data_IF_219736840598
#
_entry.id   IF_219736840598
#
_cell.length_a   1.000
_cell.length_b   1.000
_cell.length_c   1.000
_cell.angle_alpha   90.00
_cell.angle_beta   90.00
_cell.angle_gamma   90.00
#
_symmetry.space_group_name_H-M   'P 1'
#
loop_
_entity.id
_entity.type
_entity.pdbx_description
1 polymer ?
#
# COMPACT_ATOMS: atom_id res chain seq x y z
N UNK A 1 -23.21 -3.98 13.95
CA UNK A 1 -23.47 -4.76 15.06
C UNK A 1 -22.22 -5.01 15.89
N UNK A 2 -21.07 -5.48 14.29
CA UNK A 2 -20.44 -6.22 14.54
C UNK A 2 -19.09 -5.37 15.12
N UNK A 3 -18.75 -4.30 14.34
CA UNK A 3 -17.92 -3.22 15.16
C UNK A 3 -17.50 -2.94 16.19
N UNK A 4 -18.87 -2.32 16.88
CA UNK A 4 -19.01 -2.36 17.96
C UNK A 4 -19.10 -3.65 19.50
N UNK A 5 -19.08 -4.94 18.93
CA UNK A 5 -18.37 -5.88 19.39
C UNK A 5 -16.74 -6.08 19.42
N UNK A 6 -16.89 -5.59 18.13
CA UNK A 6 -14.76 -5.36 18.11
C UNK A 6 -14.32 -4.13 19.18
N UNK A 7 -15.12 -3.41 19.31
CA UNK A 7 -14.47 -2.58 20.33
C UNK A 7 -14.78 -3.10 21.87
N UNK A 8 -15.46 -3.66 21.61
CA UNK A 8 -16.17 -3.88 23.05
C UNK A 8 -14.91 -5.32 23.79
N UNK A 9 -14.71 -6.09 22.18
CA UNK A 9 -13.94 -7.13 22.87
C UNK A 9 -12.36 -6.64 22.91
N UNK A 10 -11.85 -5.88 22.15
CA UNK A 10 -11.15 -5.19 22.58
C UNK A 10 -11.29 -4.07 24.11
N UNK A 11 -12.02 -4.01 24.53
CA UNK A 11 -12.11 -3.25 25.62
C UNK A 11 -12.41 -3.89 27.19
N UNK A 12 -12.77 -5.17 26.73
CA UNK A 12 -12.99 -6.35 27.80
C UNK A 12 -11.85 -6.78 28.00
N UNK A 13 -11.10 -7.06 26.92
CA UNK A 13 -9.29 -7.86 27.09
C UNK A 13 -8.37 -6.33 27.82
N UNK A 14 -8.82 -5.46 28.05
CA UNK A 14 -8.25 -4.60 28.54
C UNK A 14 -8.49 -4.34 29.78
N UNK A 15 -7.67 -4.62 30.78
CA UNK A 15 -8.26 -4.51 32.31
C UNK A 15 -8.77 -3.05 32.32
N UNK A 16 -9.65 -2.52 33.51
CA UNK A 16 -10.34 -1.29 33.53
C UNK A 16 -9.69 0.29 33.71
N UNK A 17 -8.37 0.27 33.85
CA UNK A 17 -7.05 1.02 34.10
C UNK A 17 -7.19 1.29 32.50
N UNK A 18 -7.35 0.54 31.74
CA UNK A 18 -6.88 0.96 30.02
C UNK A 18 -8.06 1.02 29.37
N UNK A 19 -9.31 0.58 29.73
CA UNK A 19 -10.43 1.64 29.02
C UNK A 19 -10.68 2.78 28.62
N UNK A 20 -9.80 3.89 29.26
CA UNK A 20 -9.40 5.16 28.64
C UNK A 20 -8.75 4.87 27.54
N UNK A 21 -7.87 4.17 27.54
CA UNK A 21 -7.32 3.58 26.59
C UNK A 21 -7.51 2.74 24.85
N UNK A 22 -8.72 2.36 25.18
CA UNK A 22 -9.79 2.41 24.62
C UNK A 22 -10.27 2.99 23.37
N UNK A 23 -9.89 4.44 23.79
CA UNK A 23 -9.65 5.48 23.17
C UNK A 23 -8.24 6.05 22.77
N UNK A 24 -7.29 4.76 22.35
CA UNK A 24 -6.28 5.18 22.02
C UNK A 24 -6.17 5.44 20.60
N UNK A 25 -5.96 7.01 20.51
CA UNK A 25 -5.33 6.81 18.42
C UNK A 25 -4.23 5.99 18.39
N UNK A 26 -4.43 5.07 17.63
CA UNK A 26 -3.16 4.26 17.29
C UNK A 26 -2.38 4.76 16.42
N UNK A 27 -1.17 5.66 17.03
CA UNK A 27 -0.65 6.67 15.95
C UNK A 27 0.35 5.89 15.45
N UNK A 28 0.06 5.04 13.89
CA UNK A 28 0.53 4.79 13.37
C UNK A 28 2.12 5.68 12.59
N UNK A 29 2.31 6.85 13.50
CA UNK A 29 3.66 7.89 13.43
C UNK A 29 4.48 6.94 14.58
N UNK A 30 4.38 6.49 15.20
CA UNK A 30 5.42 6.38 16.40
C UNK A 30 6.16 5.60 16.82
N UNK A 31 5.86 4.28 15.54
CA UNK A 31 7.11 3.03 15.22
C UNK A 31 8.29 3.47 14.05
N UNK A 32 9.06 4.23 14.66
CA UNK A 32 10.30 4.40 13.92
C UNK A 32 11.28 3.34 13.27
N UNK A 33 11.10 2.64 12.02
CA UNK A 33 11.75 1.60 11.57
C UNK A 33 12.90 2.52 10.50
N UNK A 34 14.18 2.04 10.47
CA UNK A 34 14.70 2.29 9.57
C UNK A 34 14.88 2.22 8.29
N UNK A 35 14.99 2.92 7.77
CA UNK A 35 14.64 2.39 6.14
C UNK A 35 15.75 1.04 5.77
N UNK A 36 15.26 0.54 4.71
CA UNK A 36 16.15 -0.72 4.01
C UNK A 36 16.67 -0.71 3.31
N UNK A 37 18.32 -0.86 3.71
CA UNK A 37 20.03 -0.43 2.43
C UNK A 37 19.30 0.30 1.56
N UNK A 38 18.52 -0.18 0.80
CA UNK A 38 17.88 -0.09 -0.84
C UNK A 38 17.25 1.30 -1.15
N UNK A 39 16.67 1.96 0.09
CA UNK A 39 16.18 3.34 0.00
C UNK A 39 16.52 4.40 0.51
N UNK A 40 17.75 3.64 1.44
CA UNK A 40 18.69 5.20 2.14
C UNK A 40 19.61 5.83 1.48
N UNK A 41 19.51 5.53 -0.36
CA UNK A 41 19.77 6.83 -1.01
C UNK A 41 19.09 7.61 -1.43
N UNK A 42 17.62 7.27 -1.51
CA UNK A 42 15.75 8.17 -1.92
C UNK A 42 16.05 9.12 -0.56
N UNK A 43 16.00 8.26 0.58
CA UNK A 43 16.03 9.27 1.70
C UNK A 43 17.20 10.49 1.75
N UNK A 44 18.26 10.55 1.05
CA UNK A 44 18.90 11.14 0.87
C UNK A 44 19.12 12.36 -0.11
N UNK A 45 18.05 12.20 -1.00
CA UNK A 45 17.99 12.81 -2.07
C UNK A 45 16.41 14.22 -1.87
N UNK A 46 15.51 13.75 -0.52
CA UNK A 46 14.19 14.17 -0.31
C UNK A 46 15.09 15.45 0.33
N UNK A 47 14.21 16.45 0.48
CA UNK A 47 14.10 17.58 0.72
C UNK A 47 13.71 17.44 2.53
N UNK A 48 14.16 18.37 3.42
CA UNK A 48 13.91 17.75 4.80
C UNK A 48 12.47 18.05 4.76
N UNK A 49 11.04 18.81 4.16
CA UNK A 49 9.69 18.94 3.96
C UNK A 49 9.38 17.80 3.43
N UNK A 50 9.99 17.10 2.60
CA UNK A 50 9.34 15.76 2.08
C UNK A 50 9.88 15.15 2.78
N UNK A 51 10.96 14.76 3.50
CA UNK A 51 11.37 13.54 4.48
C UNK A 51 10.15 13.73 5.67
N UNK A 52 9.98 15.05 6.19
CA UNK A 52 8.98 15.18 7.09
C UNK A 52 7.42 14.64 6.92
N UNK A 53 7.60 14.83 5.26
CA UNK A 53 5.94 14.61 5.43
C UNK A 53 6.13 12.90 4.84
N UNK A 54 7.05 12.32 4.74
CA UNK A 54 6.94 10.78 3.95
C UNK A 54 7.17 9.89 5.51
N UNK A 55 7.56 10.63 6.73
CA UNK A 55 7.58 10.34 7.99
C UNK A 55 6.35 10.33 8.72
N UNK A 56 6.09 11.21 8.50
CA UNK A 56 4.79 12.19 9.68
C UNK A 56 3.18 12.72 8.90
N UNK A 57 3.34 12.81 7.54
CA UNK A 57 2.36 13.24 6.91
C UNK A 57 0.92 12.28 6.67
N UNK A 58 0.14 13.19 6.60
CA UNK A 58 -1.14 11.99 6.43
C UNK A 58 -1.02 11.27 5.68
N UNK A 59 -0.95 11.23 4.49
CA UNK A 59 -0.62 9.99 3.39
C UNK A 59 0.20 8.81 4.01
N UNK A 60 1.41 9.08 4.64
CA UNK A 60 1.88 8.21 5.53
C UNK A 60 1.00 7.05 6.39
N UNK A 61 0.61 7.99 7.27
CA UNK A 61 -0.47 7.33 8.04
C UNK A 61 -1.41 6.95 7.19
N UNK A 62 -2.29 6.86 6.71
CA UNK A 62 -2.60 6.21 5.51
C UNK A 62 -1.95 5.03 5.11
N UNK A 63 -1.00 5.21 4.93
CA UNK A 63 -0.07 3.90 4.50
C UNK A 63 0.09 3.21 5.10
N UNK A 64 0.19 3.05 6.09
CA UNK A 64 0.27 2.20 7.76
C UNK A 64 -0.96 1.69 7.86
N UNK A 65 -1.98 2.71 8.35
CA UNK A 65 -3.68 2.02 8.09
C UNK A 65 -4.08 0.90 7.30
N UNK A 66 -3.22 1.56 5.71
CA UNK A 66 -3.97 0.46 5.11
C UNK A 66 -2.97 -0.48 4.76
N UNK A 67 -1.64 -0.44 5.41
CA UNK A 67 -0.83 -1.34 5.51
C UNK A 67 -0.60 -2.34 6.30
N UNK A 68 -1.41 -2.18 7.73
CA UNK A 68 -2.19 -2.54 8.59
C UNK A 68 -3.34 -3.76 8.35
N UNK A 69 -4.17 -2.87 7.88
CA UNK A 69 -5.84 -3.60 7.19
C UNK A 69 -5.72 -4.64 6.43
N UNK A 70 -4.81 -5.16 5.28
CA UNK A 70 -4.28 -5.50 4.75
C UNK A 70 -3.08 -6.29 5.22
N UNK A 71 -2.55 -6.52 6.10
CA UNK A 71 -1.49 -7.47 6.86
C UNK A 71 -2.07 -8.86 6.50
N UNK A 72 -0.97 -9.39 6.15
CA UNK A 72 -1.36 -11.34 6.18
C UNK A 72 -1.62 -11.31 4.51
N UNK A 73 -2.63 -10.17 4.04
CA UNK A 73 -3.20 -10.98 2.51
C UNK A 73 -2.03 -10.86 1.33
N UNK A 74 -0.80 -9.76 0.95
CA UNK A 74 0.17 -10.06 0.42
C UNK A 74 1.14 -11.37 0.52
N UNK A 75 1.41 -12.27 -0.56
CA UNK A 75 2.54 -13.11 -0.57
C UNK A 75 4.39 -12.19 -0.41
N UNK A 76 5.07 -13.11 0.50
CA UNK A 76 6.15 -12.67 0.81
C UNK A 76 6.96 -11.94 -0.36
N UNK A 77 7.20 -11.30 -0.82
CA UNK A 77 8.08 -11.04 -1.68
C UNK A 77 9.53 -9.65 -1.81
N UNK A 78 10.71 -10.64 -0.87
CA UNK A 78 11.64 -10.06 -0.50
C UNK A 78 12.56 -9.30 -1.76
N UNK A 79 12.96 -10.48 -2.82
CA UNK A 79 13.18 -9.84 -3.82
C UNK A 79 12.54 -8.74 -4.79
N UNK A 80 11.48 -8.66 -5.17
CA UNK A 80 10.63 -7.66 -5.78
C UNK A 80 10.88 -6.27 -4.64
N UNK A 81 10.91 -6.36 -3.73
CA UNK A 81 10.78 -5.23 -2.68
C UNK A 81 12.81 -4.68 -2.55
N UNK A 82 13.15 -5.30 -2.96
CA UNK A 82 14.75 -4.97 -3.07
C UNK A 82 14.94 -3.83 -3.99
N UNK A 83 14.55 -4.97 -5.18
CA UNK A 83 14.84 -4.45 -6.66
C UNK A 83 14.35 -3.28 -6.91
N UNK A 84 12.65 -3.07 -6.77
CA UNK A 84 12.09 -2.13 -6.21
C UNK A 84 12.61 -0.52 -5.95
N UNK A 85 12.91 -0.92 -4.50
CA UNK A 85 13.55 -0.50 -3.68
C UNK A 85 15.01 0.34 -4.63
N UNK A 86 15.59 -0.49 -5.04
CA UNK A 86 16.93 -0.41 -5.79
C UNK A 86 17.07 0.75 -7.48
N UNK A 87 15.18 0.41 -7.24
CA UNK A 87 14.88 1.03 -8.74
C UNK A 87 14.67 2.50 -8.13
N UNK A 88 13.49 2.74 -7.29
CA UNK A 88 12.89 4.07 -6.78
C UNK A 88 13.64 4.56 -6.01
N UNK A 89 15.19 4.34 -5.73
CA UNK A 89 16.42 5.36 -5.46
C UNK A 89 17.11 5.90 -6.92
N UNK A 90 17.36 5.50 -7.84
CA UNK A 90 17.54 5.37 -9.15
C UNK A 90 16.91 6.77 -9.61
N UNK A 91 15.65 6.52 -9.69
CA UNK A 91 14.57 7.51 -9.79
C UNK A 91 14.87 8.61 -9.09
N UNK A 92 14.64 8.53 -8.04
CA UNK A 92 14.82 9.80 -7.14
C UNK A 92 16.14 10.27 -7.71
N UNK A 93 16.77 9.86 -7.23
CA UNK A 93 18.77 10.64 -7.76
C UNK A 93 18.04 11.25 -9.40
N UNK A 94 17.91 10.56 -10.24
CA UNK A 94 17.50 10.95 -11.21
C UNK A 94 16.88 12.47 -12.04
N UNK A 95 15.45 12.20 -11.13
CA UNK A 95 14.64 13.14 -10.92
C UNK A 95 15.17 14.65 -10.27
N UNK A 96 15.79 14.37 -9.40
CA UNK A 96 16.77 15.89 -8.67
C UNK A 96 17.49 16.47 -9.06
N UNK A 97 18.38 15.94 -10.19
CA UNK A 97 19.33 15.91 -11.64
C UNK A 97 18.30 17.02 -13.07
N UNK A 98 16.85 16.74 -12.60
CA UNK A 98 16.42 17.35 -13.70
C UNK A 98 15.32 17.87 -13.35
N UNK A 99 15.46 18.75 -12.56
CA UNK A 99 14.36 19.42 -11.21
C UNK A 99 13.34 19.89 -11.77
N UNK A 100 12.59 18.51 -12.09
CA UNK A 100 10.91 18.45 -12.02
C UNK A 100 10.20 18.30 -10.73
N UNK A 101 9.50 18.77 -10.00
CA UNK A 101 8.63 18.78 -8.69
C UNK A 101 8.10 17.02 -8.94
N UNK A 102 9.46 16.71 -7.99
CA UNK A 102 8.90 14.68 -7.25
C UNK A 102 7.09 15.15 -6.59
N UNK A 103 6.28 14.60 -6.78
CA UNK A 103 5.14 14.48 -6.04
C UNK A 103 5.41 13.51 -4.92
N UNK A 104 4.72 14.20 -3.88
CA UNK A 104 4.94 14.03 -2.50
C UNK A 104 4.43 11.92 -2.67
N UNK A 105 5.68 11.20 -2.58
CA UNK A 105 5.39 9.92 -2.50
C UNK A 105 6.00 8.94 -1.00
N UNK A 106 4.95 8.24 -0.86
CA UNK A 106 4.78 7.28 0.29
C UNK A 106 5.86 6.28 0.04
N UNK A 107 6.75 6.96 1.12
CA UNK A 107 7.95 5.78 0.96
C UNK A 107 8.17 5.37 2.56
N UNK A 108 7.62 4.45 3.27
CA UNK A 108 7.70 3.93 4.36
C UNK A 108 7.49 2.35 4.48
N UNK A 109 7.86 1.83 5.62
CA UNK A 109 7.58 0.15 5.65
C UNK A 109 7.24 -0.65 4.70
N UNK A 110 7.78 -1.79 4.89
CA UNK A 110 7.80 -3.03 3.63
C UNK A 110 6.13 -2.74 3.26
N UNK A 111 5.41 -2.87 4.42
CA UNK A 111 3.65 -3.16 4.60
C UNK A 111 3.19 -1.59 3.73
N UNK A 112 3.79 -0.93 3.75
CA UNK A 112 3.07 0.75 2.75
C UNK A 112 3.57 0.17 1.67
N UNK A 113 4.62 -0.45 1.59
CA UNK A 113 5.24 -0.71 -0.27
C UNK A 113 4.63 -1.68 -0.58
N UNK A 114 4.13 -2.46 -0.14
CA UNK A 114 2.87 -3.58 -0.64
C UNK A 114 2.18 -2.87 -0.85
N UNK A 115 1.54 -1.91 -0.40
CA UNK A 115 0.20 -0.87 -0.65
C UNK A 115 0.37 0.57 -1.54
N UNK A 116 1.47 0.61 -1.34
CA UNK A 116 2.00 1.21 -2.89
C UNK A 116 1.81 0.73 -3.82
N UNK A 117 2.41 -0.58 -4.16
CA UNK A 117 1.97 -0.85 -5.04
C UNK A 117 0.75 -1.80 -5.99
N UNK A 118 0.10 -1.88 -5.05
CA UNK A 118 -1.40 -2.02 -5.16
C UNK A 118 -1.92 -0.96 -5.56
N UNK A 119 -1.65 0.42 -5.32
CA UNK A 119 -2.44 1.82 -5.08
C UNK A 119 -1.56 1.79 -7.00
N UNK A 120 -0.37 1.50 -7.39
CA UNK A 120 0.46 1.44 -8.96
C UNK A 120 -0.41 0.82 -9.84
N UNK A 121 -0.59 -0.82 -9.21
CA UNK A 121 -1.82 -1.63 -10.23
C UNK A 121 -3.28 -0.66 -10.57
N UNK A 122 -3.86 -0.35 -9.66
CA UNK A 122 -4.55 0.13 -9.82
C UNK A 122 -4.96 1.28 -10.62
N UNK A 123 -3.70 2.00 -10.38
CA UNK A 123 -3.39 3.20 -11.20
C UNK A 123 -3.21 3.03 -12.50
N UNK A 124 -2.79 2.10 -13.25
CA UNK A 124 -2.29 1.77 -14.24
C UNK A 124 -3.83 0.96 -15.07
N UNK A 125 -4.41 0.40 -14.40
CA UNK A 125 -5.07 0.08 -14.91
C UNK A 125 -6.78 0.36 -14.99
N UNK A 126 -6.94 1.13 -13.92
CA UNK A 126 -8.28 1.96 -13.98
C UNK A 126 -8.12 3.74 -14.31
N UNK A 127 -8.89 4.31 -14.46
CA UNK A 127 -9.36 6.09 -14.48
C UNK A 127 -9.19 6.14 -13.04
N UNK A 128 -8.79 7.33 -12.62
CA UNK A 128 -8.83 7.44 -11.35
C UNK A 128 -10.54 7.34 -10.47
N UNK A 129 -11.36 7.90 -11.25
CA UNK A 129 -12.79 7.89 -10.36
C UNK A 129 -13.30 6.00 -9.75
N UNK A 130 -12.96 5.34 -10.96
CA UNK A 130 -12.79 3.45 -10.94
C UNK A 130 -11.69 3.30 -10.05
N UNK A 131 -10.61 3.86 -9.81
CA UNK A 131 -9.51 3.31 -8.49
C UNK A 131 -10.14 3.68 -7.32
N UNK A 132 -10.40 4.78 -7.20
CA UNK A 132 -10.88 5.30 -5.84
C UNK A 132 -12.49 4.38 -5.34
N UNK A 133 -12.87 4.15 -6.49
CA UNK A 133 -14.26 3.23 -6.34
C UNK A 133 -13.44 1.87 -5.62
N UNK A 134 -12.82 1.31 -6.17
CA UNK A 134 -12.03 0.19 -5.85
C UNK A 134 -11.78 -0.20 -4.61
N UNK A 135 -10.72 1.14 -4.14
CA UNK A 135 -9.97 1.51 -3.08
C UNK A 135 -11.59 1.33 -2.23
N UNK A 136 -12.71 2.17 -2.30
CA UNK A 136 -13.47 1.88 -1.08
C UNK A 136 -14.35 1.03 -1.03
N UNK A 137 -14.25 0.09 -2.10
CA UNK A 137 -15.09 -1.39 -1.82
C UNK A 137 -13.96 -2.18 -1.60
N UNK A 138 -12.40 -2.08 -1.40
CA UNK A 138 -11.79 -2.96 -0.56
C UNK A 138 -11.98 -2.47 0.72
N UNK A 139 -11.49 -1.43 1.41
CA UNK A 139 -11.40 -1.39 2.35
C UNK A 139 -13.04 -1.66 3.44
N UNK A 140 -13.57 -1.13 2.56
CA UNK A 140 -15.16 -1.66 3.10
C UNK A 140 -15.62 -3.46 3.05
N UNK A 141 -14.67 -4.04 2.22
CA UNK A 141 -15.22 -5.88 2.43
C UNK A 141 -14.12 -6.19 3.21
N UNK A 142 -12.88 -5.58 3.17
CA UNK A 142 -11.77 -5.70 4.01
C UNK A 142 -11.65 -5.76 5.54
N UNK A 143 -12.27 -4.58 6.01
CA UNK A 143 -12.86 -4.37 7.05
C UNK A 143 -14.27 -5.66 7.75
N UNK A 144 -15.30 -5.71 6.60
CA UNK A 144 -16.36 -6.94 6.99
C UNK A 144 -15.56 -8.37 7.37
N UNK A 145 -14.89 -8.06 6.40
CA UNK A 145 -14.21 -9.95 6.23
C UNK A 145 -13.77 -9.85 7.93
N UNK A 146 -12.61 -9.02 8.11
CA UNK A 146 -12.17 -9.26 9.62
C UNK A 146 -13.22 -9.10 10.74
N UNK A 147 -14.09 -8.26 10.64
CA UNK A 147 -15.67 -8.14 11.68
C UNK A 147 -15.88 -10.04 11.42
N UNK A 148 -16.20 -10.27 10.64
CA UNK A 148 -16.48 -12.15 10.78
C UNK A 148 -15.56 -13.10 11.20
N UNK A 149 -14.64 -12.62 10.68
CA UNK A 149 -13.51 -13.65 11.87
C UNK A 149 -13.62 -13.20 13.60
N UNK A 150 -13.30 -12.21 13.88
CA UNK A 150 -13.87 -11.87 14.86
C UNK A 150 -15.21 -12.31 15.46
N UNK A 151 -16.01 -12.51 14.96
CA UNK A 151 -17.93 -12.61 15.13
C UNK A 151 -17.50 -14.48 15.45
N UNK A 152 -16.59 -15.36 14.54
CA UNK A 152 -16.11 -16.37 14.57
C UNK A 152 -15.26 -17.05 16.13
N UNK A 153 -14.63 -15.86 16.59
CA UNK A 153 -13.83 -16.48 18.12
C UNK A 153 -12.73 -16.57 17.36
N UNK A 154 -12.11 -16.00 16.11
CA UNK A 154 -10.94 -16.11 16.07
C UNK A 154 -9.96 -15.05 16.26
N UNK A 155 -8.53 -15.03 16.76
CA UNK A 155 -7.59 -13.89 17.19
C UNK A 155 -6.94 -13.45 16.35
N UNK A 156 -7.23 -11.93 16.65
CA UNK A 156 -7.25 -10.69 15.59
C UNK A 156 -5.99 -10.15 16.16
N UNK A 157 -4.89 -9.99 15.25
CA UNK A 157 -3.48 -9.17 16.06
C UNK A 157 -3.89 -7.94 16.10
N UNK A 158 -3.87 -7.17 17.42
CA UNK A 158 -4.13 -5.68 17.84
C UNK A 158 -4.07 -4.53 16.91
N UNK A 159 -3.31 -4.19 16.14
CA UNK A 159 -2.79 -3.10 14.76
C UNK A 159 -3.90 -3.75 13.92
N UNK A 160 -4.40 -4.81 13.41
CA UNK A 160 -5.25 -5.09 12.74
C UNK A 160 -6.69 -4.93 13.56
N UNK A 161 -7.26 -5.20 14.59
CA UNK A 161 -8.24 -4.65 15.18
C UNK A 161 -8.33 -2.94 14.79
N UNK A 162 -6.85 -2.44 15.61
CA UNK A 162 -7.13 -1.02 15.37
C UNK A 162 -7.31 -0.33 14.38
N UNK A 163 -6.80 -0.54 13.30
CA UNK A 163 -6.78 -0.66 11.63
C UNK A 163 -8.30 -0.86 11.44
N UNK A 164 -9.20 -1.37 11.41
CA UNK A 164 -10.76 -1.75 11.37
C UNK A 164 -11.80 -0.34 11.69
N UNK A 165 -10.97 0.13 13.28
CA UNK A 165 -11.76 1.04 13.91
C UNK A 165 -11.25 2.49 13.33
N UNK A 166 -10.67 2.71 12.39
CA UNK A 166 -10.45 3.70 11.84
C UNK A 166 -11.02 4.32 10.64
N UNK A 167 -11.36 5.24 10.57
CA UNK A 167 -12.64 5.89 9.49
C UNK A 167 -11.32 6.25 8.37
N UNK A 168 -11.90 5.51 7.08
CA UNK A 168 -10.68 6.01 6.05
C UNK A 168 -11.26 6.36 4.90
N UNK A 169 -11.47 7.76 5.02
CA UNK A 169 -12.21 8.81 3.88
C UNK A 169 -12.05 8.12 2.46
N UNK A 170 -12.80 8.80 1.47
CA UNK A 170 -12.62 9.02 0.00
C UNK A 170 -12.03 9.84 -0.59
N UNK A 171 -11.91 11.02 -0.04
CA UNK A 171 -10.64 11.85 0.11
C UNK A 171 -9.40 11.39 0.23
N UNK A 172 -9.20 10.14 1.33
CA UNK A 172 -7.72 10.20 1.29
C UNK A 172 -7.42 9.12 0.78
N UNK A 173 -8.31 8.15 0.42
CA UNK A 173 -8.50 7.21 -0.96
C UNK A 173 -8.21 7.94 -2.25
N UNK A 174 -8.34 9.15 -2.55
CA UNK A 174 -8.08 10.05 -3.71
C UNK A 174 -6.72 10.44 -3.82
N UNK A 175 -6.01 11.00 -2.24
CA UNK A 175 -5.01 11.45 -2.31
C UNK A 175 -3.84 9.72 -2.68
N UNK A 176 -4.19 8.88 -2.14
CA UNK A 176 -3.39 8.32 -2.24
C UNK A 176 -3.26 7.77 -3.93
N UNK A 177 -4.77 7.66 -4.19
CA UNK A 177 -4.16 7.06 -5.97
C UNK A 177 -3.47 8.16 -6.82
N UNK A 178 -3.59 9.68 -6.21
CA UNK A 178 -2.99 10.86 -7.33
C UNK A 178 -1.24 10.99 -6.93
N UNK A 179 -1.43 10.22 -5.83
CA UNK A 179 0.02 10.24 -5.36
C UNK A 179 0.83 8.95 -6.13
N UNK A 180 0.03 7.68 -6.16
CA UNK A 180 0.55 6.81 -6.95
C UNK A 180 0.71 7.19 -9.00
N UNK A 181 -0.22 7.73 -8.90
CA UNK A 181 -0.07 8.31 -10.61
C UNK A 181 0.61 9.11 -10.64
N UNK A 182 1.22 10.09 -9.59
CA UNK A 182 2.19 10.92 -9.98
C UNK A 182 3.60 10.41 -9.97
N UNK A 183 3.85 9.20 -8.62
CA UNK A 183 5.25 8.44 -8.77
C UNK A 183 4.99 7.56 -10.64
N UNK A 184 3.79 6.88 -10.94
CA UNK A 184 4.33 6.55 -12.15
C UNK A 184 4.58 7.33 -13.27
N UNK A 185 4.20 8.63 -13.70
CA UNK A 185 4.52 9.31 -14.33
C UNK A 185 5.77 9.82 -14.41
N UNK A 186 6.25 9.87 -13.09
CA UNK A 186 7.66 10.20 -13.04
C UNK A 186 8.64 9.05 -13.84
N UNK A 187 8.14 8.19 -13.15
CA UNK A 187 8.71 6.75 -12.87
C UNK A 187 8.97 6.04 -14.35
N UNK A 188 8.23 6.71 -14.89
CA UNK A 188 8.17 6.18 -16.76
C UNK A 188 8.43 7.00 -17.38
N UNK A 189 8.57 8.65 -17.30
CA UNK A 189 9.01 9.51 -18.09
C UNK A 189 11.01 9.41 -17.97
N UNK A 190 11.20 9.42 -16.59
CA UNK A 190 13.13 8.60 -16.37
C UNK A 190 13.35 7.31 -17.11
N UNK A 191 12.48 6.27 -17.44
CA UNK A 191 12.47 5.28 -17.40
C UNK A 191 11.47 4.56 -19.37
N UNK A 192 11.40 5.96 -19.71
CA UNK A 192 10.61 5.90 -21.03
C UNK A 192 10.79 4.54 -21.80
N UNK A 193 12.14 4.78 -22.59
CA UNK A 193 12.71 3.69 -23.07
C UNK A 193 12.14 2.21 -22.70
N UNK A 194 12.74 1.71 -21.67
CA UNK A 194 12.25 0.53 -20.41
C UNK A 194 11.18 0.33 -20.73
N UNK A 195 9.83 1.04 -20.49
CA UNK A 195 8.96 1.08 -20.05
C UNK A 195 8.06 0.74 -21.81
N UNK A 196 8.42 1.73 -22.87
CA UNK A 196 7.67 1.51 -23.51
C UNK A 196 8.52 -0.39 -24.46
N UNK A 197 9.27 -0.26 -24.13
CA UNK A 197 10.05 -2.16 -24.19
C UNK A 197 8.47 -3.02 -23.84
N UNK A 198 8.74 -3.00 -22.52
CA UNK A 198 7.27 -3.97 -21.54
C UNK A 198 6.33 -3.83 -22.27
N UNK A 199 6.27 -2.62 -22.48
CA UNK A 199 4.61 -2.27 -23.08
C UNK A 199 4.57 -3.09 -24.10
N UNK A 200 5.33 -3.35 -25.43
CA UNK A 200 5.66 -3.58 -26.78
C UNK A 200 5.56 -5.13 -26.41
N UNK A 201 6.24 -5.67 -25.88
CA UNK A 201 6.40 -7.21 -25.38
C UNK A 201 4.91 -7.80 -24.77
N UNK A 202 3.68 -6.99 -23.27
CA UNK A 202 2.89 -7.30 -23.03
C UNK A 202 2.05 -7.33 -24.10
N UNK A 203 1.66 -6.29 -25.52
CA UNK A 203 1.06 -6.08 -26.21
C UNK A 203 0.99 -7.90 -27.37
N UNK A 204 2.21 -8.26 -27.24
CA UNK A 204 2.65 -9.29 -28.48
C UNK A 204 2.10 -10.47 -27.90
N UNK A 205 2.09 -10.64 -26.46
CA UNK A 205 1.43 -12.07 -25.21
C UNK A 205 -0.17 -11.56 -25.72
N UNK A 206 -0.50 -13.03 -26.03
CA UNK A 206 -2.40 -13.05 -25.61
C UNK A 206 -2.18 -13.32 -24.47
N UNK A 207 -2.57 -12.47 -23.56
CA UNK A 207 -2.93 -12.87 -21.80
C UNK A 207 -4.10 -13.48 -21.63
N UNK A 208 -4.66 -14.61 -21.64
CA UNK A 208 -6.17 -14.47 -21.02
C UNK A 208 -6.75 -13.84 -19.93
N UNK A 209 -7.54 -12.76 -20.21
CA UNK A 209 -8.49 -12.12 -19.16
C UNK A 209 -9.22 -13.28 -18.50
N UNK A 210 -9.11 -13.55 -17.46
CA UNK A 210 -10.08 -13.41 -16.04
C UNK A 210 -11.19 -13.26 -15.74
N UNK A 211 -12.54 -13.62 -16.67
CA UNK A 211 -13.76 -12.90 -16.43
C UNK A 211 -14.42 -13.80 -15.62
N UNK A 212 -14.97 -12.72 -14.25
CA UNK A 212 -15.95 -12.94 -13.97
C UNK A 212 -16.33 -13.16 -12.26
N UNK A 213 -15.52 -12.63 -11.37
CA UNK A 213 -15.55 -12.61 -10.09
C UNK A 213 -15.67 -11.23 -9.70
N UNK A 214 -15.93 -10.84 -8.16
CA UNK A 214 -16.49 -9.56 -7.42
C UNK A 214 -15.10 -8.96 -7.61
N UNK A 215 -15.20 -7.64 -7.83
CA UNK A 215 -13.93 -6.80 -8.03
C UNK A 215 -13.32 -6.87 -6.51
N UNK A 216 -13.55 -6.92 -5.64
CA UNK A 216 -12.72 -7.43 -4.61
C UNK A 216 -11.82 -8.84 -4.48
N UNK A 217 -12.74 -9.20 -4.94
CA UNK A 217 -11.49 -10.71 -4.83
C UNK A 217 -10.71 -10.42 -5.78
N UNK A 218 -11.40 -10.45 -7.66
CA UNK A 218 -10.82 -9.83 -8.63
C UNK A 218 -9.14 -9.43 -8.41
N UNK A 219 -9.64 -8.24 -7.47
CA UNK A 219 -8.55 -7.29 -7.77
C UNK A 219 -7.42 -7.90 -6.65
N UNK A 220 -7.82 -8.58 -5.34
CA UNK A 220 -6.64 -9.30 -4.38
C UNK A 220 -6.03 -9.70 -4.64
N UNK A 221 -7.24 -11.09 -5.61
CA UNK A 221 -5.91 -11.96 -6.51
C UNK A 221 -5.09 -11.63 -7.45
N UNK A 222 -5.65 -10.96 -8.51
CA UNK A 222 -4.38 -10.34 -9.51
C UNK A 222 -3.44 -9.50 -8.50
N UNK A 223 -3.78 -9.01 -7.38
CA UNK A 223 -2.32 -8.25 -7.04
C UNK A 223 -1.23 -9.50 -6.29
N UNK A 224 -1.87 -10.54 -5.80
CA UNK A 224 -1.15 -11.70 -5.30
C UNK A 224 -0.47 -12.08 -6.10
N UNK A 225 -0.97 -12.64 -7.62
CA UNK A 225 -0.31 -12.67 -8.45
C UNK A 225 0.94 -12.34 -8.95
N UNK A 226 0.43 -10.84 -9.27
CA UNK A 226 1.06 -10.01 -9.97
C UNK A 226 2.46 -9.52 -9.20
N UNK A 227 2.39 -9.82 -7.94
CA UNK A 227 3.38 -9.67 -6.91
C UNK A 227 4.24 -11.36 -6.93
N UNK A 228 4.23 -11.96 -6.82
CA UNK A 228 3.98 -13.16 -7.18
C UNK A 228 5.12 -13.47 -7.99
N UNK A 229 4.12 -13.67 -8.89
CA UNK A 229 5.34 -13.46 -10.58
C UNK A 229 6.27 -12.44 -10.39
N UNK A 230 6.30 -11.58 -10.58
CA UNK A 230 7.45 -10.07 -10.39
C UNK A 230 8.37 -10.91 -9.51
N UNK A 231 7.95 -10.88 -8.49
CA UNK A 231 9.46 -11.65 -7.86
C UNK A 231 9.88 -12.81 -8.41
N UNK A 232 9.40 -13.83 -9.06
CA UNK A 232 9.82 -14.99 -9.54
C UNK A 232 10.85 -14.31 -10.30
N UNK A 233 10.29 -13.79 -11.53
CA UNK A 233 10.92 -12.95 -12.93
C UNK A 233 11.90 -11.95 -12.25
N UNK A 234 11.90 -11.08 -11.26
CA UNK A 234 13.57 -9.96 -10.76
C UNK A 234 14.51 -11.41 -9.84
N UNK A 235 13.93 -12.46 -9.77
CA UNK A 235 14.78 -13.44 -9.41
C UNK A 235 15.20 -14.93 -10.40
N UNK A 236 15.10 -14.53 -11.03
CA UNK A 236 15.65 -15.49 -11.98
C UNK A 236 14.61 -16.70 -12.47
N UNK A 237 13.71 -16.89 -12.14
CA UNK A 237 12.67 -17.84 -11.64
C UNK A 237 11.80 -17.74 -12.70
N UNK A 238 11.30 -19.30 -13.29
CA UNK A 238 10.19 -19.35 -14.69
C UNK A 238 8.66 -18.63 -13.79
#
# INVERSE_FOLDING_TARGET
MAIGRLQAALASATNEVTVAAANINFDFTLIKCEAPKEYQALGNVLSKRRKENAEFGSSHVLARQLGALFDGICPSAPALLEAYGKRASEIAKVAKETSEPFAGTLFGEYTALHIHLLACLLARVWTAQEAVAIWVELVSERKKSIARQVDKGEPVPFALAAAVGQDISRPQLAALDASARAWLRTADDIFRRKQKQLDLILKNLELPMAGGSAVFSSVIETWKIAVETMNKLVSGQP
#
